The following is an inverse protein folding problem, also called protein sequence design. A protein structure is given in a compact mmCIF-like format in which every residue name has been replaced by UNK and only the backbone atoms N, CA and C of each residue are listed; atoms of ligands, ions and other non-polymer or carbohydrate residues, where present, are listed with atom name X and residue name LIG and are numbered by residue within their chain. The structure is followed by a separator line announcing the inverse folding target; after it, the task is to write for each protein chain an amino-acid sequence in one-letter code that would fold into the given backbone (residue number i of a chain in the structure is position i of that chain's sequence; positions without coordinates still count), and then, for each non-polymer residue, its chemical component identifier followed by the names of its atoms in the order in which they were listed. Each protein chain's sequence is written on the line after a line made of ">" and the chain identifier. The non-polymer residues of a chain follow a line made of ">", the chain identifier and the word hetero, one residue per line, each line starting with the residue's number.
data_IF_425026867681
#
_entry.id   IF_425026867681
#
_cell.length_a   1.000
_cell.length_b   1.000
_cell.length_c   1.000
_cell.angle_alpha   90.00
_cell.angle_beta   90.00
_cell.angle_gamma   90.00
#
_symmetry.space_group_name_H-M   'P 1'
#
loop_
_entity.id
_entity.type
_entity.pdbx_description
1 polymer ?
#
# COMPACT_ATOMS: atom_id res chain seq x y z
N UNK A 1 22.97 -13.75 9.75
CA UNK A 1 21.48 -13.14 10.04
C UNK A 1 20.61 -13.33 8.87
N UNK A 2 19.52 -13.64 8.96
CA UNK A 2 18.22 -13.54 7.56
C UNK A 2 18.14 -12.46 7.69
N UNK A 3 18.10 -11.81 6.23
CA UNK A 3 16.99 -10.16 6.05
C UNK A 3 15.53 -10.74 6.38
N UNK A 4 15.44 -9.77 7.05
CA UNK A 4 13.61 -9.46 7.23
C UNK A 4 12.86 -9.35 5.67
N UNK A 5 11.62 -9.97 5.42
CA UNK A 5 11.14 -9.84 4.33
C UNK A 5 9.64 -9.09 4.94
N UNK A 6 8.84 -8.14 4.12
CA UNK A 6 7.43 -7.72 4.11
C UNK A 6 7.14 -8.56 2.99
N UNK A 7 6.34 -9.41 3.42
CA UNK A 7 5.25 -10.07 2.60
C UNK A 7 3.84 -9.87 2.15
N UNK A 8 3.63 -9.12 1.18
CA UNK A 8 2.23 -8.56 0.84
C UNK A 8 1.21 -10.01 0.86
N UNK A 9 0.13 -9.35 0.33
CA UNK A 9 -1.30 -10.33 0.25
C UNK A 9 -1.28 -11.25 -0.54
N UNK A 10 -1.14 -10.98 -1.68
CA UNK A 10 -0.69 -11.49 -3.31
C UNK A 10 0.74 -12.51 -3.29
N UNK A 11 1.35 -12.57 -1.95
CA UNK A 11 2.91 -13.58 -1.94
C UNK A 11 4.09 -12.72 -2.28
N UNK A 12 3.82 -11.43 -2.86
CA UNK A 12 5.25 -10.55 -2.96
C UNK A 12 6.08 -10.06 -1.99
N UNK A 13 7.09 -10.62 -1.73
CA UNK A 13 8.09 -10.57 -0.71
C UNK A 13 9.34 -9.45 -1.02
N UNK A 14 8.90 -8.35 -0.10
CA UNK A 14 9.88 -7.35 -0.19
C UNK A 14 11.24 -7.32 0.54
N UNK A 15 12.83 -7.43 0.61
CA UNK A 15 13.53 -7.28 1.62
C UNK A 15 13.90 -6.00 2.27
N UNK A 16 13.60 -5.87 3.63
CA UNK A 16 13.70 -4.95 4.03
C UNK A 16 15.29 -4.75 4.70
N UNK A 17 15.81 -3.60 4.85
CA UNK A 17 17.13 -3.38 5.25
C UNK A 17 16.81 -3.53 7.16
N UNK A 18 18.39 -4.06 7.50
CA UNK A 18 17.82 -3.49 9.46
C UNK A 18 17.42 -2.43 9.62
N UNK A 19 16.75 -3.01 11.25
CA UNK A 19 16.34 -1.52 11.78
C UNK A 19 14.73 -1.20 10.95
N UNK A 20 14.18 -1.61 9.77
CA UNK A 20 12.61 -1.84 9.48
C UNK A 20 11.67 -1.73 10.59
N UNK A 21 10.58 -1.16 10.71
CA UNK A 21 9.33 -1.56 11.21
C UNK A 21 7.97 -0.87 10.77
N UNK A 22 6.96 -1.26 11.17
CA UNK A 22 6.15 -1.18 10.23
C UNK A 22 5.80 0.43 10.38
N UNK A 23 5.72 1.83 11.14
CA UNK A 23 6.29 3.07 10.68
C UNK A 23 7.27 3.11 9.96
N UNK A 24 8.25 2.57 9.54
CA UNK A 24 9.28 3.30 8.80
C UNK A 24 10.19 1.85 8.81
N UNK A 25 9.32 1.69 7.20
CA UNK A 25 10.29 0.53 6.56
C UNK A 25 11.49 1.00 5.12
N UNK A 26 12.34 0.08 5.44
CA UNK A 26 13.48 0.55 4.27
C UNK A 26 13.90 -0.73 3.19
N UNK A 27 13.98 -0.50 2.17
CA UNK A 27 14.54 -1.34 1.39
C UNK A 27 15.70 -1.18 0.42
N UNK A 28 16.27 -1.58 -0.40
CA UNK A 28 16.98 -1.09 -1.68
C UNK A 28 17.15 -2.10 -2.68
N UNK A 29 16.77 -1.35 -3.76
CA UNK A 29 16.90 -1.07 -5.35
C UNK A 29 18.07 -1.35 -5.77
N UNK A 30 17.71 -2.03 -6.60
CA UNK A 30 19.26 -1.94 -7.99
C UNK A 30 19.29 -0.80 -8.51
N UNK A 31 17.83 -0.16 -8.62
CA UNK A 31 17.39 0.81 -9.52
C UNK A 31 15.79 1.08 -9.63
N UNK A 32 15.39 1.66 -10.48
CA UNK A 32 14.40 2.58 -10.75
C UNK A 32 13.16 1.19 -10.90
N UNK A 33 13.36 0.67 -11.79
CA UNK A 33 11.82 -0.12 -12.85
C UNK A 33 12.02 -1.39 -11.25
N UNK A 34 12.81 -1.86 -10.69
CA UNK A 34 13.08 -3.00 -9.66
C UNK A 34 11.93 -2.11 -7.86
N UNK A 35 12.05 -1.11 -8.12
CA UNK A 35 11.49 0.05 -6.80
C UNK A 35 10.30 0.23 -7.31
N UNK A 36 10.04 0.03 -8.49
CA UNK A 36 8.48 0.82 -8.96
C UNK A 36 7.82 -0.77 -9.36
N UNK A 37 8.09 -1.81 -9.67
CA UNK A 37 7.45 -3.10 -9.25
C UNK A 37 7.04 -3.71 -8.27
N UNK A 38 7.89 -3.26 -6.63
CA UNK A 38 7.26 -3.17 -6.00
C UNK A 38 6.40 -2.10 -5.11
N UNK A 39 6.77 -0.98 -5.93
CA UNK A 39 5.78 -0.22 -5.70
C UNK A 39 4.27 -0.14 -6.03
N UNK A 40 4.22 -0.47 -7.17
CA UNK A 40 2.78 -0.77 -7.96
C UNK A 40 1.78 -2.03 -7.35
N UNK A 41 3.07 -2.49 -6.51
CA UNK A 41 2.20 -3.42 -5.36
C UNK A 41 1.68 -3.15 -4.12
N UNK A 42 1.74 -2.04 -3.79
CA UNK A 42 1.82 -1.21 -2.33
C UNK A 42 0.11 -0.56 -2.65
N UNK A 43 -0.87 -1.45 -3.09
CA UNK A 43 -2.40 -1.12 -2.86
C UNK A 43 -3.00 -1.23 -1.62
N UNK A 44 -4.28 -1.08 -1.49
CA UNK A 44 -5.01 -1.52 -0.69
C UNK A 44 -5.54 -2.65 -0.07
N UNK A 45 -5.46 -3.11 -1.07
CA UNK A 45 -5.80 -4.80 -0.96
C UNK A 45 -4.54 -5.83 -0.76
N UNK A 46 -3.30 -5.53 -1.38
CA UNK A 46 -1.95 -5.69 -0.78
C UNK A 46 -1.82 -5.64 0.99
N UNK A 47 -1.94 -4.41 0.92
CA UNK A 47 -1.61 -3.75 2.30
C UNK A 47 -3.06 -4.36 3.49
N UNK A 48 -3.88 -5.00 2.79
CA UNK A 48 -5.25 -5.58 4.00
C UNK A 48 -4.56 -6.74 4.56
N UNK A 49 -3.35 -7.17 4.40
CA UNK A 49 -2.40 -8.46 5.23
C UNK A 49 -1.22 -8.54 4.39
N UNK A 50 -0.61 -8.09 5.78
CA UNK A 50 0.74 -8.26 5.45
C UNK A 50 1.45 -8.48 6.40
N UNK A 51 2.73 -9.96 6.33
CA UNK A 51 3.28 -10.36 7.24
C UNK A 51 5.24 -9.98 6.96
N UNK A 52 5.26 -9.65 8.65
CA UNK A 52 6.83 -9.70 8.34
C UNK A 52 7.14 -11.27 8.84
N UNK A 53 8.83 -11.36 7.56
CA UNK A 53 8.86 -12.78 8.07
C UNK A 53 10.88 -12.64 8.38
N UNK A 54 11.17 -13.07 9.19
CA UNK A 54 12.71 -12.92 9.06
C UNK A 54 12.95 -14.64 9.31
N UNK A 55 14.15 -14.93 8.09
CA UNK A 55 13.92 -16.17 7.11
C UNK A 55 12.63 -16.59 6.80
N UNK A 56 12.59 -18.06 7.33
CA UNK A 56 10.67 -18.82 6.62
C UNK A 56 10.30 -18.57 7.81
N UNK A 57 10.18 -17.85 9.34
CA UNK A 57 9.68 -17.70 10.55
C UNK A 57 8.67 -16.23 9.94
N UNK A 58 7.48 -16.35 10.19
CA UNK A 58 6.71 -14.95 10.32
C UNK A 58 6.66 -14.60 11.80
N UNK A 59 7.12 -13.28 12.19
CA UNK A 59 7.23 -13.10 13.34
C UNK A 59 6.38 -11.71 13.42
N UNK A 60 5.49 -11.64 12.33
CA UNK A 60 4.24 -10.67 13.10
C UNK A 60 3.27 -10.62 11.48
N UNK A 61 1.85 -10.50 12.16
CA UNK A 61 1.01 -10.42 10.94
C UNK A 61 0.02 -8.74 11.65
N UNK A 62 -0.27 -8.42 10.42
CA UNK A 62 -1.01 -7.05 10.38
C UNK A 62 -1.62 -7.21 9.26
N UNK A 63 -2.99 -6.53 9.84
CA UNK A 63 -4.16 -6.63 8.74
C UNK A 63 -4.74 -5.33 9.09
N UNK A 64 -5.79 -4.87 7.74
CA UNK A 64 -5.91 -3.40 7.91
C UNK A 64 -5.58 -2.05 7.97
N UNK A 65 -4.14 -2.37 7.10
CA UNK A 65 -3.45 -1.09 6.36
C UNK A 65 -3.50 -0.82 5.86
N UNK A 66 -2.46 0.71 5.55
CA UNK A 66 -2.36 1.85 4.20
C UNK A 66 -1.19 2.31 4.39
N UNK A 67 -1.01 2.86 3.64
CA UNK A 67 0.26 3.51 3.51
C UNK A 67 0.35 4.68 3.90
N UNK A 68 1.29 5.05 5.35
CA UNK A 68 1.52 5.79 6.58
C UNK A 68 2.28 7.28 5.82
N UNK A 69 2.59 7.92 6.92
CA UNK A 69 3.78 9.36 6.49
C UNK A 69 4.88 8.50 6.62
N UNK A 70 6.05 8.88 6.27
CA UNK A 70 6.36 9.03 4.63
C UNK A 70 5.83 8.07 3.51
N UNK A 71 4.33 8.82 2.69
CA UNK A 71 4.10 7.53 1.86
C UNK A 71 5.64 7.26 0.93
N UNK A 72 6.23 7.69 0.35
CA UNK A 72 7.77 7.14 -0.20
C UNK A 72 8.32 7.79 -0.19
N UNK A 73 10.05 7.64 0.63
CA UNK A 73 10.79 8.78 0.27
C UNK A 73 11.98 8.11 -0.37
N UNK A 74 12.63 8.12 -1.84
CA UNK A 74 13.91 7.47 -2.30
C UNK A 74 15.27 8.24 -1.90
N UNK A 75 16.28 7.70 -1.84
CA UNK A 75 17.57 8.43 -1.69
C UNK A 75 18.52 6.93 -2.63
N UNK A 76 19.13 8.09 -3.74
CA UNK A 76 20.02 7.46 -4.25
C UNK A 76 21.22 7.45 -3.68
N UNK A 77 21.71 6.13 -4.01
CA UNK A 77 23.10 5.87 -3.34
C UNK A 77 24.23 6.19 -4.92
N UNK A 78 25.53 6.79 -4.25
CA UNK A 78 26.70 6.59 -5.23
C UNK A 78 26.65 5.87 -6.36
N UNK A 79 26.32 4.57 -5.60
CA UNK A 79 27.05 2.60 -6.73
C UNK A 79 25.21 3.23 -7.41
N UNK A 80 24.67 3.68 -7.66
CA UNK A 80 23.58 3.98 -8.35
C UNK A 80 22.12 2.85 -7.35
N UNK A 81 21.85 2.44 -6.38
CA UNK A 81 21.18 2.02 -5.92
C UNK A 81 20.36 2.91 -5.08
N UNK A 82 18.96 2.38 -5.12
CA UNK A 82 17.68 3.06 -4.23
C UNK A 82 17.55 2.80 -3.26
N UNK A 83 17.47 3.88 -2.23
CA UNK A 83 17.08 2.82 -0.77
C UNK A 83 15.57 3.80 -0.70
N UNK A 84 14.75 2.70 -0.70
CA UNK A 84 13.22 3.49 -0.59
C UNK A 84 12.74 3.84 1.11
N UNK A 85 12.77 4.34 1.60
CA UNK A 85 11.67 4.31 2.85
C UNK A 85 10.04 4.49 3.09
N UNK A 86 9.30 4.34 3.24
CA UNK A 86 8.37 4.40 3.62
C UNK A 86 7.44 3.90 5.18
N UNK A 87 6.08 4.53 5.46
CA UNK A 87 5.37 4.15 6.54
C UNK A 87 4.42 3.43 5.89
N UNK A 88 4.13 2.76 6.79
CA UNK A 88 2.58 1.86 6.69
C UNK A 88 1.78 2.05 8.19
N UNK A 89 0.69 2.24 8.04
CA UNK A 89 -0.07 2.27 9.57
C UNK A 89 -1.22 1.34 9.45
N UNK A 90 -1.88 0.90 10.66
CA UNK A 90 -3.61 0.82 10.58
C UNK A 90 -4.20 1.88 10.20
N UNK A 91 -5.34 1.35 9.41
CA UNK A 91 -6.61 2.06 8.76
C UNK A 91 -7.05 2.75 10.30
N UNK A 92 -7.45 4.20 10.62
CA UNK A 92 -8.51 4.47 11.67
C UNK A 92 -9.87 3.92 11.08
N UNK A 93 -10.58 3.88 12.67
CA UNK A 93 -12.20 3.71 12.08
C UNK A 93 -13.23 4.59 11.26
N UNK A 94 -12.51 5.73 11.30
CA UNK A 94 -13.04 6.71 10.77
C UNK A 94 -12.81 6.51 9.50
N UNK A 95 -11.59 6.22 8.79
CA UNK A 95 -11.42 5.79 7.34
C UNK A 95 -11.76 4.67 6.77
N UNK A 96 -12.18 3.61 7.48
CA UNK A 96 -13.05 2.48 7.35
C UNK A 96 -14.43 2.76 7.07
N UNK A 97 -14.77 4.12 7.63
CA UNK A 97 -16.11 4.46 7.50
C UNK A 97 -16.13 5.37 6.15
N UNK A 98 -15.70 6.55 5.95
CA UNK A 98 -15.48 7.21 4.55
C UNK A 98 -15.30 6.22 3.45
N UNK A 99 -15.27 5.11 3.06
CA UNK A 99 -14.89 3.81 2.25
C UNK A 99 -16.47 3.25 2.10
N UNK A 100 -17.06 3.33 2.84
CA UNK A 100 -18.48 3.28 2.94
C UNK A 100 -18.98 4.00 2.42
N UNK A 101 -18.91 4.97 2.50
CA UNK A 101 -19.60 6.55 2.58
C UNK A 101 -19.55 6.78 0.91
N UNK A 102 -18.19 7.23 0.47
CA UNK A 102 -17.43 7.02 -1.06
C UNK A 102 -18.59 5.65 -1.54
N UNK A 103 -18.26 4.92 -1.43
CA UNK A 103 -19.20 3.81 -2.00
C UNK A 103 -20.58 4.11 -2.27
N UNK A 104 -21.25 4.88 -1.41
CA UNK A 104 -22.87 4.96 -1.57
C UNK A 104 -23.11 6.35 -2.74
N UNK A 105 -21.91 7.32 -2.38
CA UNK A 105 -22.29 8.77 -3.25
C UNK A 105 -21.91 8.70 -4.71
N UNK A 106 -21.10 7.13 -4.94
CA UNK A 106 -20.94 7.03 -6.52
C UNK A 106 -22.27 6.07 -6.88
N UNK A 107 -23.08 5.80 -6.48
CA UNK A 107 -24.20 5.19 -7.07
C UNK A 107 -25.15 5.80 -7.01
N UNK A 108 -25.37 7.13 -6.19
CA UNK A 108 -26.68 7.90 -6.06
C UNK A 108 -25.73 9.17 -7.96
N UNK A 109 -24.66 9.61 -7.92
CA UNK A 109 -24.62 10.23 -9.12
C UNK A 109 -24.93 9.79 -10.76
N UNK A 110 -24.83 8.51 -10.80
CA UNK A 110 -25.22 7.56 -12.03
C UNK A 110 -27.02 7.54 -11.91
N UNK A 111 -27.83 7.60 -10.56
CA UNK A 111 -29.36 7.71 -11.16
C UNK A 111 -29.63 9.10 -11.63
N UNK A 112 -28.95 10.08 -11.03
CA UNK A 112 -29.50 11.55 -11.26
C UNK A 112 -29.00 12.21 -12.36
N UNK A 113 -28.06 11.51 -12.94
CA UNK A 113 -27.57 11.71 -14.79
C UNK A 113 -28.79 11.04 -15.36
N UNK A 114 -29.65 9.82 -14.96
CA UNK A 114 -30.20 9.27 -15.60
C UNK A 114 -31.66 9.70 -15.85
N UNK A 115 -32.22 10.57 -14.94
CA UNK A 115 -32.97 11.45 -15.07
C UNK A 115 -33.26 12.84 -15.64
N UNK A 116 -31.82 12.98 -16.23
CA UNK A 116 -32.08 14.10 -16.69
C UNK A 116 -32.05 13.84 -18.34
N UNK A 117 -31.97 13.31 -19.24
CA UNK A 117 -31.90 12.53 -20.20
C UNK A 117 -33.35 12.34 -20.80
N UNK A 118 -34.07 11.57 -19.59
CA UNK A 118 -35.65 11.15 -20.33
C UNK A 118 -36.47 12.59 -21.08
N UNK A 119 -36.24 13.52 -20.90
CA UNK A 119 -37.63 14.32 -20.49
C UNK A 119 -37.33 15.28 -22.01
N UNK A 120 -37.20 15.26 -23.25
CA UNK A 120 -37.40 15.98 -23.92
C UNK A 120 -38.36 14.81 -24.88
N UNK A 121 -39.76 15.32 -24.96
CA UNK A 121 -40.71 14.28 -26.33
C UNK A 121 -42.15 14.93 -25.72
N UNK A 122 -41.91 16.14 -25.82
CA UNK A 122 -43.79 16.46 -26.73
C UNK A 122 -43.69 18.18 -27.03
#
# INVERSE_FOLDING_TARGET
>A
MEKRKLLLKDGTAIILEAGSCLGQMEAAYEGREALMADWEKMTKENLSRVQIKNGDTVTGTYEHLILGDPVLVVRGKEDGTLLASWGIRERTELEKLADRVGAVEETTDVLAMDALTGGEGA
#
